data_IF_100583132928
#
_entry.id   IF_100583132928
#
_cell.length_a   1.000
_cell.length_b   1.000
_cell.length_c   1.000
_cell.angle_alpha   90.00
_cell.angle_beta   90.00
_cell.angle_gamma   90.00
#
_symmetry.space_group_name_H-M   'P 1'
#
loop_
_entity.id
_entity.type
_entity.pdbx_description
1 polymer ?
#
# COMPACT_ATOMS: atom_id res chain seq x y z
N UNK A 1 -9.35 -12.70 -29.91
CA UNK A 1 -9.57 -12.93 -28.55
C UNK A 1 -8.63 -12.04 -27.75
N UNK A 2 -9.31 -11.12 -27.12
CA UNK A 2 -7.80 -10.26 -26.46
C UNK A 2 -8.24 -11.13 -24.85
N UNK A 3 -7.61 -11.54 -24.35
CA UNK A 3 -7.11 -11.69 -23.36
C UNK A 3 -6.78 -10.87 -22.37
N UNK A 4 -6.39 -9.78 -22.54
CA UNK A 4 -6.10 -8.72 -22.10
C UNK A 4 -6.51 -7.82 -21.16
N UNK A 5 -6.67 -7.90 -20.00
CA UNK A 5 -7.09 -7.50 -18.50
C UNK A 5 -6.34 -5.43 -18.84
N UNK A 6 -6.88 -4.65 -19.67
CA UNK A 6 -5.84 -3.47 -18.90
C UNK A 6 -6.56 -2.54 -17.81
N UNK A 7 -5.31 -2.04 -16.86
CA UNK A 7 -5.64 -1.35 -15.71
C UNK A 7 -5.29 0.35 -16.15
N UNK A 8 -6.18 1.26 -15.87
CA UNK A 8 -5.47 2.85 -15.66
C UNK A 8 -5.30 3.05 -14.42
N UNK A 9 -4.34 3.29 -14.35
CA UNK A 9 -3.79 4.16 -12.88
C UNK A 9 -4.50 5.39 -12.59
N UNK A 10 -5.46 5.48 -11.71
CA UNK A 10 -6.08 6.58 -11.33
C UNK A 10 -6.00 7.42 -10.23
N UNK A 11 -5.45 6.98 -9.32
CA UNK A 11 -4.46 7.53 -8.25
C UNK A 11 -3.52 7.33 -8.18
N UNK A 12 -2.87 8.40 -7.55
CA UNK A 12 -1.25 8.27 -6.83
C UNK A 12 -1.50 8.81 -5.47
N UNK A 13 -0.63 8.04 -4.49
CA UNK A 13 -0.28 8.80 -3.28
C UNK A 13 1.16 8.46 -2.82
N UNK A 14 1.10 9.29 -1.81
CA UNK A 14 2.47 9.27 -1.04
C UNK A 14 1.72 9.02 0.30
N UNK A 15 2.12 7.90 1.15
CA UNK A 15 1.42 7.97 2.41
C UNK A 15 3.02 7.92 3.51
N UNK A 16 2.62 8.67 4.27
CA UNK A 16 3.49 8.46 5.24
C UNK A 16 2.47 7.66 6.76
N UNK A 17 3.66 6.32 7.25
CA UNK A 17 3.12 6.04 8.33
C UNK A 17 3.82 5.73 9.63
N UNK A 18 3.24 6.18 11.03
CA UNK A 18 4.37 6.39 12.04
C UNK A 18 4.67 4.95 12.57
N UNK A 19 5.89 4.08 12.42
CA UNK A 19 6.31 3.03 12.75
C UNK A 19 6.78 2.99 13.92
N UNK A 20 5.72 2.68 15.14
CA UNK A 20 6.42 3.23 16.84
C UNK A 20 6.64 1.73 16.89
N UNK A 21 8.16 1.79 17.41
CA UNK A 21 8.90 0.75 18.01
C UNK A 21 8.76 1.04 19.49
N UNK A 22 8.35 -0.88 20.05
CA UNK A 22 7.50 -0.95 21.25
C UNK A 22 7.99 -0.29 22.57
N UNK A 23 7.71 -0.92 23.52
CA UNK A 23 7.42 -0.14 25.21
C UNK A 23 8.86 0.22 25.62
N UNK A 24 9.77 0.62 24.66
CA UNK A 24 10.75 1.46 25.41
C UNK A 24 10.57 2.89 25.55
N UNK A 25 10.34 4.17 25.90
CA UNK A 25 10.57 5.58 25.65
C UNK A 25 10.98 6.11 24.99
N UNK A 26 12.54 5.26 24.15
CA UNK A 26 13.64 5.31 23.56
C UNK A 26 13.70 5.37 22.41
N UNK A 27 12.41 4.39 22.17
CA UNK A 27 12.31 3.61 20.54
C UNK A 27 11.76 4.57 19.73
N UNK A 28 12.66 5.30 18.93
CA UNK A 28 12.97 6.25 17.60
C UNK A 28 11.66 6.06 16.84
N UNK A 29 10.32 6.83 16.75
CA UNK A 29 9.42 6.30 15.57
C UNK A 29 10.01 6.75 14.53
N UNK A 30 9.95 5.12 13.42
CA UNK A 30 10.39 5.89 12.36
C UNK A 30 9.15 5.91 11.63
N UNK A 31 9.53 6.23 10.46
CA UNK A 31 8.25 7.22 9.84
C UNK A 31 8.68 5.88 8.31
N UNK A 32 8.02 4.95 7.94
CA UNK A 32 7.62 4.98 6.74
C UNK A 32 7.17 5.75 5.42
N UNK A 33 7.42 6.19 4.51
CA UNK A 33 7.02 6.57 2.77
C UNK A 33 6.36 5.53 2.45
N UNK A 34 5.48 5.67 1.91
CA UNK A 34 4.63 4.62 0.76
C UNK A 34 4.43 5.12 -0.28
N UNK A 35 4.86 4.94 -1.67
CA UNK A 35 4.58 5.43 -3.05
C UNK A 35 3.13 4.12 -3.28
N UNK A 36 1.64 4.61 -3.41
CA UNK A 36 0.36 3.77 -3.43
C UNK A 36 0.09 4.13 -4.61
N UNK A 37 -0.31 3.27 -5.41
CA UNK A 37 -0.81 3.23 -6.69
C UNK A 37 -2.23 2.61 -6.79
N UNK A 38 -3.50 3.12 -7.23
CA UNK A 38 -4.70 2.69 -7.27
C UNK A 38 -4.99 2.54 -8.91
N UNK A 39 -5.40 1.60 -9.54
CA UNK A 39 -5.73 1.57 -10.94
C UNK A 39 -7.37 0.79 -11.22
N UNK A 40 -7.81 0.98 -12.26
CA UNK A 40 -9.29 0.47 -12.28
C UNK A 40 -9.13 -0.01 -14.05
N UNK A 41 -10.35 -0.46 -13.88
CA UNK A 41 -10.56 -0.63 -15.36
C UNK A 41 -12.06 -0.59 -16.05
N UNK A 42 -12.33 -1.01 -17.36
CA UNK A 42 -13.61 -0.58 -17.26
C UNK A 42 -15.16 -1.13 -16.79
N UNK A 43 -14.76 -1.98 -16.21
CA UNK A 43 -15.67 -2.90 -14.97
C UNK A 43 -15.66 -2.76 -13.62
N UNK A 44 -15.05 -1.61 -13.47
CA UNK A 44 -14.90 -1.10 -12.07
C UNK A 44 -14.17 -1.86 -11.66
N UNK A 45 -13.13 -2.74 -11.82
CA UNK A 45 -12.24 -3.59 -11.25
C UNK A 45 -11.00 -2.56 -10.47
N UNK A 46 -11.19 -2.57 -8.94
CA UNK A 46 -9.77 -1.78 -8.32
C UNK A 46 -8.75 -2.86 -7.99
N UNK A 47 -7.62 -2.18 -8.56
CA UNK A 47 -6.14 -2.72 -7.87
C UNK A 47 -5.04 -1.72 -6.88
N UNK A 48 -4.80 -2.32 -6.42
CA UNK A 48 -3.97 -1.56 -5.79
C UNK A 48 -2.17 -2.13 -5.48
N UNK A 49 -1.37 -1.19 -5.67
CA UNK A 49 0.12 -1.63 -5.23
C UNK A 49 1.26 -0.43 -4.24
N UNK A 50 1.58 -1.00 -3.43
CA UNK A 50 2.83 -0.16 -2.57
C UNK A 50 3.82 -0.49 -2.78
N UNK A 51 4.72 0.63 -2.65
CA UNK A 51 6.32 0.72 -2.87
C UNK A 51 6.75 1.18 -1.34
N UNK A 52 7.97 0.63 -0.68
CA UNK A 52 8.22 1.67 0.01
C UNK A 52 9.57 2.02 -0.21
N UNK A 53 10.27 2.96 -0.78
CA UNK A 53 11.47 3.49 -1.08
C UNK A 53 12.31 3.35 -0.30
N UNK A 54 13.56 2.50 -0.73
CA UNK A 54 15.05 2.93 0.19
C UNK A 54 14.20 1.47 1.49
N UNK A 55 13.12 1.04 1.70
CA UNK A 55 12.99 -0.28 2.54
C UNK A 55 12.86 -1.51 1.89
N UNK A 56 13.10 -1.50 0.72
CA UNK A 56 13.04 -2.95 0.00
C UNK A 56 11.50 -3.95 0.19
N UNK A 57 10.43 -3.38 0.77
CA UNK A 57 9.16 -3.56 0.89
C UNK A 57 8.26 -3.21 -0.32
N UNK A 58 7.75 -4.18 -0.88
CA UNK A 58 6.10 -3.82 -1.55
C UNK A 58 5.02 -4.51 -1.13
N UNK A 59 3.63 -3.96 -1.67
CA UNK A 59 2.55 -4.78 -1.76
C UNK A 59 2.47 -4.77 -3.13
N UNK A 60 2.66 -6.01 -3.85
CA UNK A 60 2.78 -6.51 -5.17
C UNK A 60 0.59 -6.42 -6.13
N UNK A 61 0.90 -5.90 -6.85
CA UNK A 61 -0.87 -5.48 -7.44
C UNK A 61 -1.73 -6.31 -7.05
N UNK A 62 -2.48 -5.70 -6.31
CA UNK A 62 -3.91 -7.30 -5.54
C UNK A 62 -4.93 -6.50 -5.61
N UNK A 63 -5.97 -7.20 -5.82
CA UNK A 63 -7.66 -6.77 -6.05
C UNK A 63 -8.21 -5.99 -4.81
N UNK A 64 -8.52 -4.79 -4.92
CA UNK A 64 -9.47 -3.44 -3.99
C UNK A 64 -10.58 -4.43 -3.98
N UNK A 65 -11.71 -4.42 -2.39
CA UNK A 65 -12.64 -4.87 -2.59
C UNK A 65 -13.34 -3.80 -1.43
N UNK A 66 -12.92 -2.98 -0.62
CA UNK A 66 -13.27 -2.30 0.18
C UNK A 66 -13.93 -0.71 -0.31
N UNK A 67 -14.65 -0.31 0.50
CA UNK A 67 -15.32 1.23 0.19
C UNK A 67 -14.53 2.85 -0.43
N UNK A 68 -13.35 1.91 0.54
CA UNK A 68 -12.40 3.47 0.99
C UNK A 68 -11.31 2.42 0.39
N UNK A 69 -10.41 2.45 -0.81
CA UNK A 69 -9.58 1.65 -1.68
C UNK A 69 -8.29 1.92 -0.81
N UNK A 70 -8.31 3.81 -0.88
CA UNK A 70 -6.53 3.78 0.06
C UNK A 70 -6.23 3.52 1.78
N UNK A 71 -7.64 3.43 2.22
CA UNK A 71 -7.53 2.92 3.73
C UNK A 71 -7.52 1.24 3.77
N UNK A 72 -7.71 0.89 2.87
CA UNK A 72 -7.46 -0.76 2.34
C UNK A 72 -6.26 -1.00 2.27
N UNK A 73 -5.55 -0.05 1.23
CA UNK A 73 -4.17 0.13 1.05
C UNK A 73 -3.30 0.20 2.12
N UNK A 74 -3.34 1.06 2.75
CA UNK A 74 -2.65 1.60 4.12
C UNK A 74 -2.74 0.49 4.93
N UNK A 75 -3.82 -0.51 5.01
CA UNK A 75 -3.61 -1.51 6.40
C UNK A 75 -2.50 -2.55 5.53
N UNK A 76 -3.03 -2.81 4.36
CA UNK A 76 -2.08 -3.43 3.73
C UNK A 76 -0.41 -3.03 3.74
N UNK A 77 -0.08 -1.83 3.44
CA UNK A 77 1.39 -1.33 4.02
C UNK A 77 1.38 -1.77 5.38
N UNK A 78 0.71 -1.51 6.37
CA UNK A 78 0.91 -1.83 8.02
C UNK A 78 1.47 -3.25 7.74
N UNK A 79 0.42 -4.07 7.71
CA UNK A 79 0.81 -5.41 7.77
C UNK A 79 2.24 -5.87 6.82
N UNK A 80 2.69 -5.11 5.81
CA UNK A 80 4.51 -5.47 5.34
C UNK A 80 5.53 -5.06 6.14
N UNK A 81 5.01 -3.91 6.84
CA UNK A 81 6.12 -3.50 8.04
C UNK A 81 6.41 -4.55 8.86
N UNK A 82 7.38 -4.74 9.63
CA UNK A 82 8.28 -5.54 10.59
C UNK A 82 7.25 -5.10 11.19
N UNK A 83 6.73 -6.31 11.91
CA UNK A 83 5.91 -6.49 13.63
C UNK A 83 7.25 -7.29 14.12
N UNK A 84 6.97 -6.60 15.40
CA UNK A 84 8.04 -6.57 16.71
C UNK A 84 7.86 -7.93 16.87
N UNK A 85 9.28 -8.60 16.79
CA UNK A 85 9.49 -9.79 17.44
C UNK A 85 9.30 -10.23 18.97
#
# INVERSE_FOLDING_TARGET
>A
MNNVKEFTVQNYYLVEIDHVGGVDPRNKVTKWSWDVYIATNEKEEYRGKALAPGRGVEVPWTVLGKKDLLEEMIEMCQQHMPKHP
#
